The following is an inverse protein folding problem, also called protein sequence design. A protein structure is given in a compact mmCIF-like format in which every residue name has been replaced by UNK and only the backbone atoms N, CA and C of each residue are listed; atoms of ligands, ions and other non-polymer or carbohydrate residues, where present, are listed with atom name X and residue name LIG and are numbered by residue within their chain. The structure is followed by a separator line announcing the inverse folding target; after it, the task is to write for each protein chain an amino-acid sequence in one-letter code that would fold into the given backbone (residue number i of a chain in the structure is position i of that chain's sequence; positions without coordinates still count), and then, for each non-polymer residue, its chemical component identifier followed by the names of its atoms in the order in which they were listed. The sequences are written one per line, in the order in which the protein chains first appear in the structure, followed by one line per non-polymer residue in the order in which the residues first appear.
data_IF_248124179912
#
_entry.id   IF_248124179912
#
_cell.length_a   1.000
_cell.length_b   1.000
_cell.length_c   1.000
_cell.angle_alpha   90.00
_cell.angle_beta   90.00
_cell.angle_gamma   90.00
#
_symmetry.space_group_name_H-M   'P 1'
#
loop_
_entity.id
_entity.type
_entity.pdbx_description
1 polymer ?
#
# COMPACT_ATOMS: atom_id res chain seq x y z
N UNK A 1 -6.28 -26.38 -11.05
CA UNK A 1 -5.92 -25.04 -11.52
C UNK A 1 -7.12 -24.66 -10.56
N UNK A 2 -7.95 -24.72 -10.13
CA UNK A 2 -8.42 -23.77 -9.18
C UNK A 2 -7.63 -23.77 -7.95
N UNK A 3 -7.01 -24.92 -7.74
CA UNK A 3 -6.46 -24.96 -6.56
C UNK A 3 -4.97 -24.31 -6.70
N UNK A 4 -4.44 -23.66 -7.57
CA UNK A 4 -3.25 -22.80 -8.06
C UNK A 4 -3.57 -21.90 -8.03
N UNK A 5 -4.76 -21.49 -8.20
CA UNK A 5 -5.95 -19.88 -8.19
C UNK A 5 -5.66 -19.77 -6.51
N UNK A 6 -6.09 -20.40 -5.94
CA UNK A 6 -6.41 -20.39 -4.27
C UNK A 6 -5.07 -20.41 -3.51
N UNK A 7 -4.09 -20.68 -4.37
CA UNK A 7 -2.73 -20.46 -3.20
C UNK A 7 -2.35 -19.17 -3.59
N UNK A 8 -2.68 -19.00 -4.81
CA UNK A 8 -2.08 -17.40 -5.66
C UNK A 8 -2.81 -16.46 -4.87
N UNK A 9 -4.35 -16.90 -4.57
CA UNK A 9 -4.82 -16.04 -4.15
C UNK A 9 -4.77 -15.87 -2.50
N UNK A 10 -4.45 -16.94 -1.85
CA UNK A 10 -4.06 -16.69 -0.91
C UNK A 10 -2.87 -16.23 -0.18
N UNK A 11 -1.99 -16.23 -1.13
CA UNK A 11 -0.75 -15.85 -1.31
C UNK A 11 -0.75 -13.68 -1.83
N UNK A 12 -1.92 -13.73 -2.80
CA UNK A 12 -1.95 -12.62 -3.12
C UNK A 12 -2.89 -11.51 -2.22
N UNK A 13 -3.64 -11.68 -1.86
CA UNK A 13 -4.21 -10.69 -0.94
C UNK A 13 -3.90 -9.84 0.31
N UNK A 14 -2.18 -10.49 0.71
CA UNK A 14 -1.26 -10.47 1.54
C UNK A 14 -0.47 -9.33 1.18
N UNK A 15 0.00 -9.15 -0.34
CA UNK A 15 1.27 -7.93 -0.63
C UNK A 15 0.20 -6.89 -0.56
N UNK A 16 -1.24 -6.77 -1.15
CA UNK A 16 -2.15 -5.78 -1.38
C UNK A 16 -2.19 -4.56 -0.18
N UNK A 17 -2.95 -5.63 0.59
CA UNK A 17 -3.02 -5.23 1.88
C UNK A 17 -2.06 -4.56 2.87
N UNK A 18 -0.86 -5.06 2.97
CA UNK A 18 0.29 -4.92 3.43
C UNK A 18 0.92 -3.22 2.25
N UNK A 19 0.87 -3.39 1.26
CA UNK A 19 0.74 -2.02 0.39
C UNK A 19 -0.30 -1.05 0.71
N UNK A 20 -1.69 -1.46 1.00
CA UNK A 20 -2.75 -0.56 1.39
C UNK A 20 -2.30 0.22 2.81
N UNK A 21 -2.06 -0.61 3.74
CA UNK A 21 -1.59 -0.19 4.84
C UNK A 21 -0.14 0.66 4.57
N UNK A 22 0.94 0.16 3.97
CA UNK A 22 1.48 0.92 3.77
C UNK A 22 1.60 2.07 3.19
N UNK A 23 0.96 2.91 2.12
CA UNK A 23 0.10 3.57 1.64
C UNK A 23 -0.85 4.69 2.16
N UNK A 24 -1.31 4.21 3.25
CA UNK A 24 -1.96 4.70 3.73
C UNK A 24 -1.57 6.34 4.99
N UNK A 25 -2.17 7.24 4.25
CA UNK A 25 -1.34 8.22 4.69
C UNK A 25 -1.15 8.88 6.53
N UNK A 26 -1.82 8.30 7.21
CA UNK A 26 -1.93 8.37 8.43
C UNK A 26 -1.30 7.09 9.38
N UNK A 27 -1.40 5.84 8.70
CA UNK A 27 -0.98 4.34 9.62
C UNK A 27 0.22 4.00 8.97
N UNK A 28 1.23 4.83 8.10
CA UNK A 28 2.32 4.92 7.27
C UNK A 28 3.79 3.96 8.34
N UNK A 29 4.72 3.91 8.03
CA UNK A 29 5.83 2.67 8.41
C UNK A 29 6.31 3.28 10.28
N UNK A 30 5.97 4.45 10.47
CA UNK A 30 5.29 4.38 12.14
C UNK A 30 4.91 3.10 12.83
N UNK A 31 4.23 2.38 12.05
CA UNK A 31 3.74 0.59 12.75
C UNK A 31 4.54 -0.32 12.70
N UNK A 32 5.02 -0.62 11.29
CA UNK A 32 5.91 -1.29 10.54
C UNK A 32 7.16 -1.41 11.61
N UNK A 33 7.26 -2.56 12.47
CA UNK A 33 8.34 -2.89 13.05
C UNK A 33 9.66 -3.10 12.70
N UNK A 34 10.89 -2.28 12.24
CA UNK A 34 11.84 -2.58 11.49
C UNK A 34 12.60 -3.97 11.86
N UNK A 35 12.20 -4.31 13.19
CA UNK A 35 12.65 -5.90 13.67
C UNK A 35 12.13 -7.02 13.19
N UNK A 36 11.34 -6.86 11.78
CA UNK A 36 11.16 -8.20 11.33
C UNK A 36 11.38 -8.41 10.04
N UNK A 37 12.32 -9.36 9.47
CA UNK A 37 13.64 -8.91 8.29
C UNK A 37 12.54 -9.00 6.89
N UNK A 38 11.63 -9.82 6.80
CA UNK A 38 11.21 -9.49 5.55
C UNK A 38 9.86 -8.60 5.27
N UNK A 39 10.09 -7.63 6.00
CA UNK A 39 8.82 -6.66 6.38
C UNK A 39 9.33 -5.46 6.37
N UNK A 40 10.61 -5.09 5.73
CA UNK A 40 11.26 -4.06 5.70
C UNK A 40 10.71 -3.12 4.58
N UNK A 41 11.46 -1.70 4.26
CA UNK A 41 10.88 -0.90 3.41
C UNK A 41 11.48 -1.40 1.71
N UNK A 42 12.44 -2.11 1.82
CA UNK A 42 13.65 -2.38 0.53
C UNK A 42 12.38 -3.78 -0.19
N UNK A 43 11.81 -4.32 0.59
CA UNK A 43 10.96 -5.51 0.21
C UNK A 43 9.79 -5.40 0.04
N UNK A 44 9.16 -4.01 0.67
CA UNK A 44 7.25 -3.48 0.59
C UNK A 44 7.30 -2.55 -1.08
N UNK A 45 9.02 -2.53 -1.42
CA UNK A 45 9.34 -1.32 -2.62
C UNK A 45 9.90 -2.28 -4.01
N UNK A 46 9.79 -3.51 -3.41
CA UNK A 46 9.74 -4.35 -4.65
C UNK A 46 8.47 -4.84 -5.49
N UNK A 47 7.31 -5.07 -4.21
CA UNK A 47 6.34 -5.26 -4.26
C UNK A 47 5.49 -3.64 -5.08
N UNK A 48 5.75 -2.72 -4.44
CA UNK A 48 4.96 -1.56 -5.57
C UNK A 48 5.57 -1.64 -7.02
N UNK A 49 7.01 -1.69 -7.46
CA UNK A 49 7.54 -1.74 -8.51
C UNK A 49 6.79 -2.85 -9.37
N UNK A 50 6.75 -4.27 -8.92
CA UNK A 50 6.06 -5.27 -9.33
C UNK A 50 4.12 -4.79 -9.31
N UNK A 51 3.39 -4.52 -8.86
CA UNK A 51 2.13 -4.22 -9.56
C UNK A 51 2.06 -3.00 -10.13
N UNK A 52 3.01 -1.78 -10.19
CA UNK A 52 2.82 -0.72 -11.12
C UNK A 52 3.54 -0.91 -12.24
N UNK A 53 4.50 -1.93 -12.30
CA UNK A 53 4.44 -2.80 -13.96
C UNK A 53 3.65 -3.59 -14.56
N UNK A 54 2.75 -3.94 -13.44
CA UNK A 54 1.70 -5.29 -13.78
C UNK A 54 0.47 -4.37 -14.11
N UNK A 55 0.28 -3.58 -13.24
CA UNK A 55 -0.88 -2.56 -13.87
C UNK A 55 -0.89 -1.69 -15.40
N UNK A 56 0.21 -0.60 -14.96
CA UNK A 56 0.42 0.28 -16.10
C UNK A 56 0.97 -0.05 -17.19
N UNK A 57 1.61 -1.39 -17.32
CA UNK A 57 2.17 -2.38 -18.78
C UNK A 57 3.47 -1.74 -18.90
N UNK A 58 4.10 -0.57 -18.04
CA UNK A 58 5.43 -0.15 -18.33
C UNK A 58 6.46 -0.17 -17.41
N UNK A 59 7.86 0.42 -17.49
CA UNK A 59 8.43 0.17 -16.35
C UNK A 59 8.80 1.26 -15.62
N UNK A 60 8.87 0.83 -14.13
CA UNK A 60 8.77 2.07 -13.24
C UNK A 60 10.34 2.76 -13.25
N UNK A 61 10.18 4.20 -13.37
CA UNK A 61 11.17 5.25 -13.54
C UNK A 61 11.62 6.54 -11.81
N UNK A 62 10.66 6.11 -11.52
CA UNK A 62 10.12 6.97 -10.39
C UNK A 62 9.39 6.57 -9.05
N UNK A 63 9.16 5.73 -9.01
CA UNK A 63 8.14 4.72 -7.54
C UNK A 63 9.30 4.94 -6.77
N UNK A 64 10.43 4.58 -6.83
CA UNK A 64 11.53 4.40 -5.54
C UNK A 64 11.94 5.93 -5.18
N UNK A 65 12.00 6.92 -5.75
CA UNK A 65 12.45 7.98 -5.27
C UNK A 65 10.95 8.94 -5.08
N UNK A 66 9.76 8.36 -5.35
CA UNK A 66 8.31 9.23 -4.66
C UNK A 66 8.03 8.25 -3.16
N UNK A 67 8.25 6.67 -3.34
CA UNK A 67 8.33 6.16 -1.98
C UNK A 67 9.37 6.20 -0.86
N UNK A 68 10.20 6.85 -1.23
CA UNK A 68 11.04 7.49 -0.39
C UNK A 68 10.88 8.70 0.11
N UNK A 69 10.59 9.82 -0.67
CA UNK A 69 9.72 10.75 -0.17
C UNK A 69 8.26 10.70 0.42
N UNK A 70 7.93 9.88 0.31
CA UNK A 70 6.43 9.57 1.23
C UNK A 70 6.88 8.97 2.58
N UNK A 71 7.88 8.06 2.63
CA UNK A 71 8.50 7.26 3.62
C UNK A 71 9.06 8.29 4.71
N UNK A 72 9.70 9.59 3.74
CA UNK A 72 10.40 10.70 4.62
C UNK A 72 9.80 11.82 5.17
N UNK A 73 8.39 11.61 5.06
CA UNK A 73 7.42 13.15 4.51
C UNK A 73 7.87 14.10 4.36
N UNK A 74 8.26 13.75 3.00
CA UNK A 74 8.69 15.55 2.47
C UNK A 74 7.44 15.43 1.81
N UNK A 75 7.63 17.44 1.69
CA UNK A 75 6.31 17.49 0.76
C UNK A 75 6.15 16.88 -0.40
N UNK A 76 4.90 16.60 -0.91
CA UNK A 76 3.29 17.20 0.19
C UNK A 76 3.28 15.83 0.63
N UNK A 77 4.18 15.41 1.35
CA UNK A 77 3.81 13.81 2.45
C UNK A 77 4.19 14.12 3.66
N UNK A 78 4.15 15.29 3.96
CA UNK A 78 4.09 15.81 5.17
C UNK A 78 2.68 15.88 6.42
N UNK A 79 2.90 15.64 7.57
CA UNK A 79 1.59 16.09 8.28
C UNK A 79 0.61 16.95 8.19
N UNK A 80 1.01 17.86 7.80
CA UNK A 80 0.41 18.81 7.35
C UNK A 80 -0.55 18.83 6.39
N UNK A 81 0.18 18.64 5.51
CA UNK A 81 -0.54 18.26 3.85
C UNK A 81 -1.59 17.16 4.61
N UNK A 82 -0.71 16.20 4.55
CA UNK A 82 -2.00 14.68 5.08
C UNK A 82 -3.32 15.10 5.65
N UNK A 83 -3.42 15.84 7.25
CA UNK A 83 -4.22 16.52 7.75
C UNK A 83 -5.67 17.03 7.01
N UNK A 84 -4.93 17.89 6.09
CA UNK A 84 -6.30 19.00 5.02
C UNK A 84 -7.29 18.17 4.96
N UNK A 85 -6.51 16.70 4.30
CA UNK A 85 -7.81 16.02 3.34
C UNK A 85 -8.63 15.02 5.02
N UNK A 86 -8.82 15.49 6.06
CA UNK A 86 -9.21 14.59 7.32
C UNK A 86 -10.15 12.86 6.50
N UNK A 87 -9.14 12.19 6.61
CA UNK A 87 -8.76 10.71 6.06
C UNK A 87 -9.34 10.38 4.78
N UNK A 88 -9.71 11.60 4.09
CA UNK A 88 -10.25 11.16 2.64
C UNK A 88 -8.59 10.50 1.83
N UNK A 89 -8.44 9.11 1.85
CA UNK A 89 -7.62 8.82 1.54
C UNK A 89 -7.08 8.92 -0.46
N UNK A 90 -8.70 8.87 -0.42
CA UNK A 90 -8.30 8.66 -2.71
C UNK A 90 -8.28 10.05 -2.52
N UNK A 91 -9.28 11.11 -2.28
CA UNK A 91 -9.03 12.65 -2.44
C UNK A 91 -7.51 12.83 -2.30
N UNK A 92 -6.69 12.57 -1.28
CA UNK A 92 -5.42 12.97 -0.78
C UNK A 92 -4.71 12.35 -2.35
N UNK A 93 -4.72 11.18 -2.41
CA UNK A 93 -3.79 10.38 -3.51
C UNK A 93 -4.12 10.73 -5.05
N UNK A 94 -5.32 11.57 -5.24
CA UNK A 94 -6.17 12.44 -6.37
C UNK A 94 -4.99 13.46 -6.52
N UNK A 95 -5.28 14.47 -5.22
CA UNK A 95 -4.21 15.82 -5.01
C UNK A 95 -2.67 15.22 -5.39
N UNK A 96 -2.18 14.15 -4.97
CA UNK A 96 -0.79 13.99 -5.08
C UNK A 96 -0.17 13.81 -5.87
N UNK A 97 -1.09 13.04 -7.06
CA UNK A 97 -0.96 12.31 -8.27
C UNK A 97 0.06 12.99 -9.29
N UNK A 98 -0.30 14.43 -9.65
CA UNK A 98 0.93 15.23 -10.58
C UNK A 98 1.98 15.22 -10.21
N UNK A 99 2.29 14.78 -8.84
CA UNK A 99 3.83 15.30 -8.13
C UNK A 99 3.98 13.64 -7.50
N UNK A 100 3.82 12.69 -7.39
CA UNK A 100 4.08 11.05 -7.75
C UNK A 100 3.43 10.04 -8.36
N UNK A 101 3.72 10.03 -9.88
CA UNK A 101 2.85 9.88 -10.71
C UNK A 101 2.52 8.19 -10.43
N UNK A 102 3.92 7.46 -10.19
CA UNK A 102 4.08 5.98 -10.24
C UNK A 102 3.36 5.68 -8.74
N UNK A 103 3.67 5.93 -7.87
CA UNK A 103 3.36 5.59 -6.21
C UNK A 103 1.44 5.92 -6.32
N UNK A 104 1.43 7.44 -6.66
CA UNK A 104 -0.33 7.84 -6.52
C UNK A 104 -0.77 6.69 -7.42
N UNK A 105 -0.31 6.61 -8.80
CA UNK A 105 -1.22 5.52 -9.40
C UNK A 105 -1.31 4.23 -8.82
N UNK A 106 -0.45 3.70 -8.35
CA UNK A 106 -0.62 2.73 -7.17
C UNK A 106 -1.56 2.40 -6.14
N UNK A 107 -1.14 3.24 -5.41
CA UNK A 107 -2.22 4.16 -4.03
C UNK A 107 -3.76 4.14 -4.80
N UNK A 108 -4.37 4.67 -5.85
CA UNK A 108 -5.49 4.76 -6.44
C UNK A 108 -6.01 3.56 -6.95
N UNK A 109 -5.18 2.88 -7.48
CA UNK A 109 -5.26 1.31 -8.06
C UNK A 109 -5.90 0.25 -6.91
N UNK A 110 -5.02 0.51 -5.96
CA UNK A 110 -5.47 -0.36 -4.27
C UNK A 110 -6.55 0.15 -3.16
N UNK A 111 -6.91 1.55 -3.71
CA UNK A 111 -7.86 1.88 -2.95
C UNK A 111 -9.06 1.94 -3.35
N UNK A 112 -8.79 1.96 -5.21
CA UNK A 112 -10.24 1.37 -5.74
C UNK A 112 -10.24 0.41 -6.18
N UNK A 113 -9.48 -0.46 -6.01
CA UNK A 113 -10.27 -1.96 -5.78
C UNK A 113 -11.08 -2.00 -4.25
N UNK A 114 -12.38 -2.10 -4.88
CA UNK A 114 -13.48 -2.12 -4.29
C UNK A 114 -13.41 -3.69 -3.06
N UNK A 115 -12.27 -3.61 -1.65
CA UNK A 115 -12.28 -4.72 -1.18
C UNK A 115 -13.47 -5.34 -0.56
N UNK A 116 -13.91 -6.25 -1.22
CA UNK A 116 -14.89 -6.64 -0.74
C UNK A 116 -15.58 -6.92 0.81
N UNK A 117 -16.30 -6.73 1.32
CA UNK A 117 -17.20 -6.86 2.63
C UNK A 117 -16.14 -8.32 3.55
N UNK A 118 -16.20 -9.53 2.20
CA UNK A 118 -15.33 -10.77 2.65
C UNK A 118 -14.22 -10.81 2.76
N UNK A 119 -13.47 -9.76 1.88
CA UNK A 119 -11.88 -9.47 2.10
C UNK A 119 -11.40 -9.43 3.13
N UNK A 120 -12.40 -8.15 3.74
CA UNK A 120 -12.11 -7.19 4.81
C UNK A 120 -12.28 -8.26 6.57
N UNK A 121 -13.75 -9.02 6.27
CA UNK A 121 -13.68 -10.12 7.20
C UNK A 121 -12.73 -10.81 7.36
N UNK A 122 -12.46 -11.85 6.33
CA UNK A 122 -11.18 -12.44 6.38
C UNK A 122 -9.52 -12.47 6.32
N UNK A 123 -9.77 -11.27 5.99
CA UNK A 123 -8.20 -10.49 7.15
C UNK A 123 -8.06 -10.22 8.49
N UNK A 124 -9.56 -9.69 9.08
CA UNK A 124 -9.51 -9.82 10.73
C UNK A 124 -10.35 -10.85 11.06
N UNK A 125 -10.41 -11.95 10.45
CA UNK A 125 -10.37 -13.30 10.67
C UNK A 125 -8.79 -14.10 10.85
N UNK A 126 -7.93 -13.85 10.34
CA UNK A 126 -6.62 -14.15 9.89
C UNK A 126 -5.27 -12.90 11.07
N UNK A 127 -6.29 -12.11 11.70
CA UNK A 127 -5.24 -11.15 12.26
C UNK A 127 -5.71 -11.37 13.72
N UNK A 128 -6.22 -12.08 13.68
CA UNK A 128 -6.84 -12.26 15.31
C UNK A 128 -6.07 -13.29 16.03
N UNK A 129 -5.02 -13.67 15.38
CA UNK A 129 -3.66 -13.73 16.26
C UNK A 129 -2.79 -13.09 16.73
N UNK A 130 -3.03 -11.56 16.55
CA UNK A 130 -2.37 -10.40 16.60
C UNK A 130 -3.43 -9.61 17.92
N UNK A 131 -4.75 -10.40 18.10
CA UNK A 131 -5.63 -9.35 19.24
C UNK A 131 -6.67 -10.45 20.06
N UNK A 132 -5.58 -11.80 20.10
CA UNK A 132 -5.16 -12.67 21.70
C UNK A 132 -4.61 -11.93 22.44
N UNK A 133 -5.23 -11.72 24.22
CA UNK A 133 -4.35 -11.10 24.92
C UNK A 133 -3.12 -11.46 25.35
#
# INVERSE_FOLDING_TARGET
MIDRLKTRWKSWEQPLLLLSWLLHPKYKMTKFKDNVPNLNHVYLSKWLIYYYEAWAKTKSRSILCEFESYRKGLYPFDEQTINQFENNILSYWEWVFPLAKELGYVAQQIFGICVNVASVERLWSSMGFLHTK
#
